data_IF_282242404913
#
_entry.id   IF_282242404913
#
_cell.length_a   1.000
_cell.length_b   1.000
_cell.length_c   1.000
_cell.angle_alpha   90.00
_cell.angle_beta   90.00
_cell.angle_gamma   90.00
#
_symmetry.space_group_name_H-M   'P 1'
#
loop_
_entity.id
_entity.type
_entity.pdbx_description
1 polymer ?
#
# COMPACT_ATOMS: atom_id res chain seq x y z
N UNK A 1 -9.31 -17.11 6.49
CA UNK A 1 -8.07 -16.25 6.83
C UNK A 1 -6.52 -17.16 6.54
N UNK A 2 -6.58 -17.99 8.21
CA UNK A 2 -4.90 -18.38 8.40
C UNK A 2 -5.01 -20.09 7.20
N UNK A 3 -6.35 -20.41 6.86
CA UNK A 3 -5.95 -22.05 5.72
C UNK A 3 -6.00 -21.06 4.30
N UNK A 4 -6.22 -20.48 3.75
CA UNK A 4 -5.58 -19.99 2.57
C UNK A 4 -4.23 -19.10 2.61
N UNK A 5 -3.76 -18.86 3.73
CA UNK A 5 -2.20 -18.42 3.95
C UNK A 5 -1.01 -19.92 4.54
N UNK A 6 -1.64 -20.85 5.02
CA UNK A 6 -0.98 -22.20 5.14
C UNK A 6 -0.73 -22.78 3.74
N UNK A 7 -1.66 -22.68 2.13
CA UNK A 7 -1.61 -23.43 0.94
C UNK A 7 -0.28 -23.21 0.40
N UNK A 8 0.31 -21.37 0.59
CA UNK A 8 2.04 -21.43 -0.52
C UNK A 8 2.79 -22.35 0.62
N UNK A 9 2.73 -22.24 1.77
CA UNK A 9 4.05 -22.64 3.54
C UNK A 9 3.69 -24.31 3.04
N UNK A 10 2.57 -25.13 2.32
CA UNK A 10 2.72 -26.22 2.26
C UNK A 10 3.40 -26.85 0.99
N UNK A 11 3.25 -25.70 -0.29
CA UNK A 11 3.66 -26.00 -1.52
C UNK A 11 5.19 -26.09 -0.93
N UNK A 12 5.46 -24.58 -0.40
CA UNK A 12 7.08 -24.76 -0.43
C UNK A 12 8.02 -25.56 0.63
N UNK A 13 7.42 -26.53 1.57
CA UNK A 13 6.97 -27.05 2.41
C UNK A 13 7.57 -28.60 1.51
N UNK A 14 6.84 -28.87 0.63
CA UNK A 14 6.61 -30.09 -0.30
C UNK A 14 7.98 -29.90 -1.16
N UNK A 15 8.12 -28.66 -1.72
CA UNK A 15 9.72 -28.58 -2.70
C UNK A 15 10.64 -28.54 -2.29
N UNK A 16 10.79 -27.77 -0.62
CA UNK A 16 12.34 -28.06 -0.10
C UNK A 16 12.59 -29.68 0.09
N UNK A 17 11.30 -30.65 0.02
CA UNK A 17 12.09 -32.30 0.04
C UNK A 17 12.73 -32.56 -0.95
N UNK A 18 12.88 -31.72 -2.16
CA UNK A 18 13.01 -32.23 -3.54
C UNK A 18 14.79 -31.21 -3.92
N UNK A 19 14.47 -30.45 -3.13
CA UNK A 19 15.46 -29.42 -3.45
C UNK A 19 17.07 -29.84 -2.83
N UNK A 20 18.19 -29.97 -3.78
CA UNK A 20 19.40 -30.05 -2.95
C UNK A 20 19.69 -29.27 -1.71
N UNK A 21 21.11 -29.77 -1.11
CA UNK A 21 21.19 -28.41 -0.02
C UNK A 21 22.08 -27.67 -1.00
N UNK A 22 22.51 -26.56 0.12
CA UNK A 22 23.25 -25.69 -0.69
C UNK A 22 25.12 -26.14 -0.67
N UNK A 23 25.92 -26.18 -1.89
CA UNK A 23 26.78 -26.80 -1.92
C UNK A 23 27.70 -26.08 -0.72
N UNK A 24 28.02 -25.03 -0.97
CA UNK A 24 28.81 -24.18 0.21
C UNK A 24 28.53 -25.06 1.80
N UNK A 25 27.24 -25.32 1.73
CA UNK A 25 26.85 -26.31 3.16
C UNK A 25 27.50 -27.06 3.55
N UNK A 26 27.59 -27.99 2.39
CA UNK A 26 27.84 -29.46 1.80
C UNK A 26 29.76 -29.31 2.15
N UNK A 27 30.55 -28.08 1.63
CA UNK A 27 32.33 -27.59 1.74
C UNK A 27 31.78 -27.82 3.26
N UNK A 28 31.31 -26.68 4.06
CA UNK A 28 31.76 -26.53 5.52
C UNK A 28 31.70 -27.69 6.33
N UNK A 29 30.77 -28.98 5.92
CA UNK A 29 30.56 -29.54 6.57
C UNK A 29 31.56 -30.98 6.17
N UNK A 30 32.66 -30.59 5.43
CA UNK A 30 33.55 -31.44 4.68
C UNK A 30 32.69 -32.40 3.29
N UNK A 31 31.67 -32.25 3.05
CA UNK A 31 31.25 -33.34 2.19
C UNK A 31 31.62 -32.81 0.65
N UNK A 32 32.91 -32.98 0.17
CA UNK A 32 33.36 -32.22 -0.96
C UNK A 32 32.93 -32.89 -2.34
N UNK A 33 32.60 -34.64 -2.37
CA UNK A 33 32.23 -35.32 -3.25
C UNK A 33 30.27 -34.66 -3.43
N UNK A 34 30.04 -34.67 -2.36
CA UNK A 34 28.99 -34.28 -2.52
C UNK A 34 28.85 -32.91 -3.15
N UNK A 35 29.14 -31.66 -2.68
CA UNK A 35 29.05 -30.60 -3.21
C UNK A 35 29.73 -30.57 -4.48
N UNK A 36 30.96 -31.32 -4.70
CA UNK A 36 31.11 -30.97 -6.50
C UNK A 36 30.12 -31.54 -7.11
N UNK A 37 29.19 -32.84 -6.82
CA UNK A 37 28.00 -33.16 -7.35
C UNK A 37 27.18 -32.37 -7.70
N UNK A 38 26.63 -31.58 -6.74
CA UNK A 38 25.46 -30.64 -6.89
C UNK A 38 25.76 -29.35 -7.43
N UNK A 39 27.24 -28.97 -7.51
CA UNK A 39 27.67 -27.85 -7.91
C UNK A 39 27.72 -28.13 -9.48
N UNK A 40 28.17 -29.37 -10.18
CA UNK A 40 27.80 -30.00 -11.57
C UNK A 40 26.86 -29.88 -11.94
N UNK A 41 25.60 -30.20 -11.16
CA UNK A 41 24.41 -30.40 -11.54
C UNK A 41 23.95 -28.55 -11.56
N UNK A 42 24.31 -27.91 -11.05
CA UNK A 42 23.42 -26.99 -11.11
C UNK A 42 24.30 -25.70 -12.47
N UNK A 43 25.66 -25.48 -12.57
CA UNK A 43 26.24 -25.32 -13.64
C UNK A 43 26.18 -26.08 -14.94
N UNK A 44 25.71 -26.82 -15.08
CA UNK A 44 26.07 -27.76 -16.44
C UNK A 44 27.19 -27.98 -16.92
N UNK A 45 28.24 -27.69 -16.18
CA UNK A 45 29.90 -27.49 -16.50
C UNK A 45 30.47 -28.69 -16.01
N UNK A 46 31.65 -29.58 -16.97
CA UNK A 46 32.48 -30.54 -16.21
C UNK A 46 33.20 -30.20 -15.30
N UNK A 47 33.24 -28.77 -15.12
CA UNK A 47 34.62 -28.04 -14.02
C UNK A 47 33.96 -27.22 -13.76
N UNK A 48 34.07 -27.32 -12.47
CA UNK A 48 33.78 -26.47 -10.87
C UNK A 48 34.73 -26.31 -10.40
N UNK A 49 35.84 -26.31 -10.33
CA UNK A 49 36.75 -26.55 -9.39
C UNK A 49 37.95 -25.45 -8.94
N UNK A 50 37.48 -24.40 -10.21
CA UNK A 50 37.83 -23.14 -9.11
C UNK A 50 36.54 -21.99 -8.56
N UNK A 51 35.45 -22.74 -8.75
CA UNK A 51 34.31 -22.00 -7.98
C UNK A 51 34.48 -23.06 -6.69
N UNK A 52 34.78 -24.10 -6.39
CA UNK A 52 34.95 -24.99 -5.71
C UNK A 52 36.27 -24.18 -4.34
N UNK A 53 37.29 -23.95 -4.72
CA UNK A 53 38.49 -23.41 -4.73
C UNK A 53 38.15 -22.40 -4.06
N UNK A 54 37.15 -21.07 -4.34
CA UNK A 54 37.18 -19.66 -4.55
C UNK A 54 36.01 -20.08 -2.83
N UNK A 55 34.86 -21.03 -2.80
CA UNK A 55 34.19 -20.92 -1.83
C UNK A 55 34.73 -21.80 -0.68
N UNK A 56 36.10 -22.37 -0.63
CA UNK A 56 36.81 -22.96 0.78
C UNK A 56 37.89 -21.77 0.93
N UNK A 57 38.55 -20.90 0.03
CA UNK A 57 38.77 -20.01 0.39
C UNK A 57 38.01 -18.79 1.37
N UNK A 58 37.13 -18.36 1.51
CA UNK A 58 35.97 -17.67 1.61
C UNK A 58 36.08 -18.34 2.80
N UNK A 59 35.52 -20.23 3.34
CA UNK A 59 35.11 -20.83 4.42
C UNK A 59 36.43 -20.41 4.90
N UNK A 60 37.19 -20.49 4.96
CA UNK A 60 38.45 -20.37 5.93
C UNK A 60 38.52 -18.91 5.98
N UNK A 61 38.66 -18.14 5.37
CA UNK A 61 38.59 -16.69 5.95
C UNK A 61 37.38 -16.39 6.84
N UNK A 62 36.20 -17.02 6.77
CA UNK A 62 35.01 -16.57 7.75
C UNK A 62 35.14 -17.54 8.85
N UNK A 63 36.20 -18.26 9.05
CA UNK A 63 36.98 -19.65 10.32
C UNK A 63 37.07 -18.70 11.36
N UNK A 64 38.12 -18.10 10.71
CA UNK A 64 38.77 -17.34 11.48
C UNK A 64 38.56 -16.09 12.45
N UNK A 65 37.32 -15.72 11.59
CA UNK A 65 36.55 -14.67 12.18
C UNK A 65 34.65 -14.74 12.56
N UNK A 66 34.53 -15.57 14.04
CA UNK A 66 33.51 -16.14 14.06
C UNK A 66 33.19 -15.20 15.66
N UNK A 67 32.13 -15.16 15.92
CA UNK A 67 31.15 -14.78 16.85
C UNK A 67 31.76 -13.24 17.38
N UNK A 68 31.74 -12.69 18.59
CA UNK A 68 31.59 -11.07 18.78
C UNK A 68 33.01 -10.36 18.28
N UNK A 69 34.16 -11.14 17.77
CA UNK A 69 34.76 -10.43 16.83
C UNK A 69 33.85 -9.76 15.80
N UNK A 70 32.96 -10.22 14.83
CA UNK A 70 32.39 -9.96 13.67
C UNK A 70 31.55 -8.85 14.13
N UNK A 71 31.11 -8.73 15.21
CA UNK A 71 30.20 -7.71 15.74
C UNK A 71 31.15 -6.26 15.79
N UNK A 72 32.54 -6.58 16.47
CA UNK A 72 33.79 -5.81 16.44
C UNK A 72 33.46 -5.16 15.46
N UNK A 73 33.80 -5.73 14.19
CA UNK A 73 34.71 -5.58 12.89
C UNK A 73 33.94 -5.09 12.05
N UNK A 74 32.26 -5.31 12.46
CA UNK A 74 31.26 -4.30 11.75
C UNK A 74 32.01 -2.74 11.94
N UNK A 75 31.98 -2.88 13.23
CA UNK A 75 31.54 -1.12 13.65
C UNK A 75 33.32 -0.65 13.74
N UNK A 76 34.88 -1.67 13.69
CA UNK A 76 35.92 -1.21 13.53
C UNK A 76 36.53 -1.02 12.23
N UNK A 77 35.93 -1.59 11.32
CA UNK A 77 36.47 -1.31 9.89
C UNK A 77 35.87 -0.48 9.19
N UNK A 78 35.69 0.50 8.74
CA UNK A 78 35.86 1.49 7.75
C UNK A 78 34.46 1.39 7.07
N UNK A 79 35.27 0.50 5.62
CA UNK A 79 34.17 0.15 4.41
C UNK A 79 33.03 -1.19 5.21
N UNK A 80 32.75 -1.85 5.78
CA UNK A 80 32.14 -2.43 6.19
C UNK A 80 31.16 -1.46 6.81
N UNK A 81 31.71 -0.47 8.10
CA UNK A 81 30.87 0.19 8.71
C UNK A 81 29.98 1.38 7.37
N UNK A 82 30.43 1.71 6.43
CA UNK A 82 29.62 2.75 5.67
C UNK A 82 29.06 1.61 4.62
N UNK A 83 29.18 0.34 4.69
CA UNK A 83 28.19 -0.55 3.95
C UNK A 83 27.16 -0.60 4.67
N UNK A 84 27.12 -0.78 5.74
CA UNK A 84 26.25 -1.39 6.65
C UNK A 84 25.43 0.11 7.08
N UNK A 85 25.89 1.01 7.63
CA UNK A 85 25.15 2.72 6.93
C UNK A 85 24.22 2.76 6.28
N UNK A 86 24.92 2.82 4.39
CA UNK A 86 24.25 2.94 3.32
C UNK A 86 23.01 1.98 3.15
N UNK A 87 23.07 0.83 4.02
CA UNK A 87 22.49 -0.50 3.92
C UNK A 87 21.09 -0.37 4.62
N UNK A 88 21.65 0.37 6.18
CA UNK A 88 20.38 0.50 6.75
C UNK A 88 19.45 2.37 6.70
N UNK A 89 20.50 2.68 6.08
CA UNK A 89 19.50 4.03 5.71
C UNK A 89 18.87 4.06 4.35
N UNK A 90 19.29 2.96 3.40
CA UNK A 90 18.08 2.49 2.56
C UNK A 90 17.00 1.76 2.62
N UNK A 91 17.27 0.94 3.75
CA UNK A 91 15.87 0.34 4.49
C UNK A 91 15.04 1.13 4.97
N UNK A 92 15.56 2.34 5.94
CA UNK A 92 14.92 3.32 6.74
C UNK A 92 13.79 4.48 5.70
N UNK A 93 14.98 4.35 4.58
CA UNK A 93 14.09 5.46 3.51
C UNK A 93 13.09 4.35 3.00
N UNK A 94 13.39 3.57 2.73
CA UNK A 94 12.41 2.81 1.63
C UNK A 94 10.96 2.31 2.69
N UNK A 95 11.20 2.52 3.88
CA UNK A 95 10.09 2.51 4.95
C UNK A 95 9.33 4.14 5.04
N UNK A 96 10.10 4.73 5.65
CA UNK A 96 9.86 6.30 5.48
C UNK A 96 9.19 6.39 4.38
N UNK A 97 9.60 6.24 3.15
CA UNK A 97 8.45 6.63 2.02
C UNK A 97 7.12 6.35 2.10
N UNK A 98 6.77 5.63 3.03
CA UNK A 98 5.33 5.18 3.59
C UNK A 98 4.58 4.24 2.58
N UNK A 99 5.12 3.32 1.46
CA UNK A 99 4.67 2.10 0.88
C UNK A 99 3.68 1.39 1.55
N UNK A 100 3.92 0.96 2.90
CA UNK A 100 3.35 0.01 3.33
C UNK A 100 1.81 1.12 3.77
N UNK A 101 1.99 1.99 3.95
CA UNK A 101 0.44 2.98 4.40
C UNK A 101 -0.08 3.18 3.03
N UNK A 102 0.47 3.35 2.15
CA UNK A 102 -0.02 3.35 0.72
C UNK A 102 -0.35 2.19 -0.05
N UNK A 103 -0.17 0.82 -0.32
CA UNK A 103 -0.74 -0.54 -0.02
C UNK A 103 -1.56 -0.68 1.09
N UNK A 104 -1.60 -0.88 2.16
CA UNK A 104 -2.28 -1.11 2.65
C UNK A 104 -4.02 -0.43 2.76
N UNK A 105 -3.93 0.94 3.02
CA UNK A 105 -4.83 1.86 2.91
C UNK A 105 -5.58 2.48 1.81
N UNK A 106 -4.73 1.61 0.55
CA UNK A 106 -5.62 1.85 -0.70
C UNK A 106 -6.82 2.60 -1.29
N UNK A 107 -7.64 1.49 -0.33
CA UNK A 107 -8.44 1.76 -0.55
C UNK A 107 -9.45 2.64 0.39
N UNK A 108 -8.84 2.59 1.79
CA UNK A 108 -9.09 3.96 2.52
C UNK A 108 -9.14 5.28 1.86
N UNK A 109 -7.49 5.68 0.99
CA UNK A 109 -7.20 6.92 0.28
C UNK A 109 -8.15 7.18 -0.26
N UNK A 110 -8.70 5.77 -1.28
CA UNK A 110 -9.22 6.29 -2.26
C UNK A 110 -11.16 6.71 -2.05
N UNK A 111 -11.23 5.89 -1.02
CA UNK A 111 -12.86 6.18 -0.26
C UNK A 111 -12.47 7.82 0.32
N UNK A 112 -11.96 8.01 0.94
CA UNK A 112 -11.59 9.13 1.10
C UNK A 112 -11.16 10.95 0.03
N UNK A 113 -10.64 9.78 -0.73
CA UNK A 113 -10.57 11.24 -2.38
C UNK A 113 -12.03 11.25 -2.43
N UNK A 114 -13.24 10.80 -2.36
CA UNK A 114 -14.48 10.53 -2.87
C UNK A 114 -14.94 9.95 -3.82
N UNK A 115 -14.26 8.75 -3.51
CA UNK A 115 -15.03 7.29 -4.15
C UNK A 115 -15.96 6.22 -3.41
N UNK A 116 -16.75 5.98 -4.08
CA UNK A 116 -17.85 4.67 -2.76
C UNK A 116 -17.07 3.75 -2.71
N UNK A 117 -17.41 3.15 -1.58
CA UNK A 117 -16.54 2.06 -0.59
C UNK A 117 -16.53 1.00 -1.75
N UNK A 118 -17.59 0.33 -2.17
CA UNK A 118 -17.29 -1.08 -3.48
C UNK A 118 -16.35 -0.48 -4.59
N UNK A 119 -16.36 1.19 -4.99
CA UNK A 119 -15.88 1.28 -6.31
C UNK A 119 -14.31 1.31 -5.39
N UNK A 120 -14.21 1.80 -4.12
CA UNK A 120 -12.24 2.03 -3.88
C UNK A 120 -11.82 0.74 -3.41
N UNK A 121 -12.86 -0.24 -3.47
CA UNK A 121 -12.31 -1.73 -2.80
C UNK A 121 -11.42 -2.01 -4.56
N UNK A 122 -12.72 -1.77 -5.35
CA UNK A 122 -11.99 -2.63 -6.60
C UNK A 122 -11.13 -1.70 -7.71
N UNK A 123 -10.97 -0.08 -7.53
CA UNK A 123 -9.62 0.41 -7.60
C UNK A 123 -8.89 0.22 -6.55
N UNK A 124 -8.46 0.17 -5.67
CA UNK A 124 -7.48 -0.40 -4.76
C UNK A 124 -6.72 -1.73 -5.36
N UNK A 125 -7.17 -2.32 -6.28
CA UNK A 125 -6.89 -3.91 -7.00
C UNK A 125 -5.90 -2.71 -7.86
N UNK A 126 -6.23 -1.68 -8.99
CA UNK A 126 -5.36 -1.39 -9.57
C UNK A 126 -3.63 -0.75 -8.99
N UNK A 127 -3.18 -0.25 -8.21
CA UNK A 127 -1.86 -0.03 -7.32
C UNK A 127 -1.99 -1.05 -6.73
N UNK A 128 -2.23 -2.31 -6.59
CA UNK A 128 -1.67 -3.27 -6.48
C UNK A 128 -1.01 -4.29 -7.20
N UNK A 129 -2.11 -4.10 -8.77
CA UNK A 129 -1.62 -4.77 -9.74
C UNK A 129 -0.45 -3.84 -10.64
N UNK A 130 -0.26 -2.46 -10.33
CA UNK A 130 0.77 -1.68 -10.45
C UNK A 130 2.20 -2.50 -9.92
N UNK A 131 2.16 -2.73 -8.52
CA UNK A 131 3.38 -2.77 -7.89
C UNK A 131 3.81 -4.37 -8.19
N UNK A 132 3.02 -5.59 -8.61
CA UNK A 132 3.27 -6.77 -9.45
C UNK A 132 4.21 -6.49 -10.75
N UNK A 133 3.32 -5.31 -11.58
CA UNK A 133 4.03 -5.41 -13.09
C UNK A 133 5.08 -4.64 -12.78
N UNK A 134 4.99 -3.52 -12.01
CA UNK A 134 6.44 -2.46 -11.61
C UNK A 134 7.37 -3.55 -11.18
N UNK A 135 7.35 -4.28 -10.19
CA UNK A 135 8.81 -5.13 -10.38
C UNK A 135 9.51 -5.88 -11.45
N UNK A 136 8.62 -6.10 -12.33
CA UNK A 136 9.56 -6.87 -13.42
C UNK A 136 10.21 -5.38 -14.64
N UNK A 137 9.51 -4.24 -14.25
CA UNK A 137 9.77 -2.90 -14.96
C UNK A 137 10.93 -2.70 -14.04
N UNK A 138 11.51 -3.00 -13.05
CA UNK A 138 11.90 -2.88 -12.21
C UNK A 138 13.80 -3.68 -12.23
N UNK A 139 13.44 -4.50 -11.94
CA UNK A 139 14.25 -5.97 -12.67
C UNK A 139 15.14 -5.23 -13.61
N UNK A 140 14.13 -5.32 -14.53
CA UNK A 140 14.52 -4.91 -15.81
C UNK A 140 15.66 -3.61 -15.95
N UNK A 141 14.77 -2.65 -15.36
CA UNK A 141 15.65 -1.08 -15.13
C UNK A 141 17.15 -1.50 -13.88
N UNK A 142 17.28 -1.75 -13.18
CA UNK A 142 18.40 -2.37 -12.45
C UNK A 142 19.20 -2.61 -13.48
N UNK A 143 18.73 -3.64 -14.48
CA UNK A 143 20.14 -4.08 -15.14
C UNK A 143 20.93 -3.15 -16.33
N UNK A 144 19.51 -2.41 -16.74
CA UNK A 144 19.99 -1.59 -17.74
C UNK A 144 21.00 -0.32 -17.37
N UNK A 145 20.43 0.48 -16.20
CA UNK A 145 20.69 1.53 -16.04
C UNK A 145 21.68 1.87 -14.87
N UNK A 146 21.54 0.76 -13.91
CA UNK A 146 22.32 0.19 -12.73
C UNK A 146 21.92 0.90 -11.44
N UNK A 147 22.52 0.09 -10.36
CA UNK A 147 21.63 0.28 -8.68
C UNK A 147 21.17 1.44 -8.24
N UNK A 148 22.45 2.82 -8.79
CA UNK A 148 22.53 3.93 -7.99
C UNK A 148 21.62 5.32 -8.80
N UNK A 149 21.27 4.94 -10.04
CA UNK A 149 20.74 5.54 -11.04
C UNK A 149 18.94 5.47 -10.99
N UNK A 150 18.99 4.24 -10.83
CA UNK A 150 17.48 3.73 -10.33
C UNK A 150 16.92 4.00 -8.97
N UNK A 151 17.60 3.97 -8.14
CA UNK A 151 17.50 4.42 -7.20
C UNK A 151 17.32 5.81 -6.88
N UNK A 152 18.40 6.61 -7.10
CA UNK A 152 17.52 8.37 -7.12
C UNK A 152 16.62 8.64 -8.01
N UNK A 153 16.10 7.92 -9.32
CA UNK A 153 15.49 8.63 -10.25
C UNK A 153 13.69 8.15 -8.78
N UNK A 154 14.12 6.90 -8.27
CA UNK A 154 12.87 6.19 -7.90
C UNK A 154 11.76 7.16 -6.73
N UNK A 155 13.48 7.57 -5.92
CA UNK A 155 12.90 8.52 -4.65
C UNK A 155 12.47 9.97 -5.75
N UNK A 156 13.00 10.46 -6.43
CA UNK A 156 12.43 11.56 -7.35
C UNK A 156 10.66 11.30 -7.70
N UNK A 157 10.69 10.29 -8.45
CA UNK A 157 9.36 9.84 -8.61
C UNK A 157 8.04 10.01 -7.63
N UNK A 158 8.72 9.55 -6.08
CA UNK A 158 7.91 9.17 -5.08
C UNK A 158 7.49 10.46 -4.64
N UNK A 159 8.99 11.62 -4.93
CA UNK A 159 8.61 12.96 -4.44
C UNK A 159 7.24 13.40 -5.37
N UNK A 160 7.50 13.15 -6.36
CA UNK A 160 6.78 13.84 -7.29
C UNK A 160 5.18 13.17 -7.41
N UNK A 161 5.13 12.40 -7.35
CA UNK A 161 3.43 11.46 -6.85
C UNK A 161 3.15 11.97 -5.57
N UNK A 162 3.37 12.23 -4.14
CA UNK A 162 3.30 12.75 -3.47
C UNK A 162 2.58 13.86 -3.74
N UNK A 163 3.54 14.94 -4.35
CA UNK A 163 2.91 16.37 -4.96
C UNK A 163 1.51 16.40 -5.63
N UNK A 164 1.05 15.02 -6.39
CA UNK A 164 0.58 14.70 -7.24
C UNK A 164 -0.86 14.46 -6.35
N UNK A 165 -0.75 13.29 -5.05
CA UNK A 165 -1.61 13.18 -4.49
C UNK A 165 -1.97 14.19 -3.62
N UNK A 166 -1.55 14.99 -2.85
CA UNK A 166 -1.51 16.31 -1.99
C UNK A 166 -2.18 17.65 -3.07
N UNK A 167 -1.98 17.38 -4.30
CA UNK A 167 -2.77 18.43 -5.24
C UNK A 167 -4.30 17.41 -5.99
N UNK A 168 -4.44 16.57 -5.38
CA UNK A 168 -5.69 15.95 -5.49
C UNK A 168 -6.65 16.36 -4.06
N UNK A 169 -5.71 15.80 -3.28
CA UNK A 169 -6.67 16.21 -1.99
C UNK A 169 -7.11 17.76 -1.71
N UNK A 170 -5.90 18.58 -2.06
CA UNK A 170 -5.80 20.22 -1.69
C UNK A 170 -7.30 20.86 -2.23
N UNK A 171 -7.86 20.60 -3.76
CA UNK A 171 -8.74 21.20 -4.00
C UNK A 171 -10.29 20.40 -3.42
N UNK A 172 -10.28 19.27 -3.80
CA UNK A 172 -11.03 18.30 -3.14
C UNK A 172 -11.85 18.91 -1.67
N UNK A 173 -11.15 19.66 -0.83
CA UNK A 173 -10.71 19.80 0.49
C UNK A 173 -11.87 21.10 0.27
N UNK A 174 -10.80 22.02 -0.34
CA UNK A 174 -11.66 23.61 -0.48
C UNK A 174 -12.68 23.60 -1.38
N UNK A 175 -13.02 23.05 -2.08
CA UNK A 175 -14.26 23.08 -3.01
C UNK A 175 -15.23 21.85 -2.41
N UNK A 176 -15.27 21.78 -1.30
CA UNK A 176 -16.19 21.06 -0.46
C UNK A 176 -17.42 21.88 0.01
N UNK A 177 -18.74 20.77 -0.57
CA UNK A 177 -19.89 22.10 -0.37
C UNK A 177 -20.22 22.10 1.12
N UNK A 178 -20.90 23.34 1.31
CA UNK A 178 -20.97 23.69 3.09
C UNK A 178 -22.04 23.03 3.39
N UNK A 179 -22.71 23.05 4.25
CA UNK A 179 -24.03 22.64 4.58
C UNK A 179 -24.84 23.65 4.34
N UNK A 180 -25.51 23.51 3.40
CA UNK A 180 -26.72 24.67 3.19
C UNK A 180 -28.33 24.98 3.39
N UNK A 181 -28.44 23.12 3.99
CA UNK A 181 -29.74 23.21 4.43
C UNK A 181 -30.59 23.31 5.40
N UNK A 182 -30.39 24.46 5.89
CA UNK A 182 -30.70 25.54 7.20
C UNK A 182 -32.37 25.19 7.20
N UNK A 183 -32.71 24.10 7.59
CA UNK A 183 -34.38 23.97 7.84
C UNK A 183 -34.44 21.98 8.58
N UNK A 184 -33.37 21.94 9.60
CA UNK A 184 -34.52 20.96 10.27
C UNK A 184 -34.82 21.48 11.73
N UNK A 185 -35.99 21.05 12.02
CA UNK A 185 -36.04 21.41 13.46
C UNK A 185 -35.07 21.17 14.61
N UNK A 186 -34.62 21.90 15.65
CA UNK A 186 -34.03 21.83 17.07
C UNK A 186 -34.49 20.43 17.25
N UNK A 187 -34.02 19.17 16.86
CA UNK A 187 -34.22 18.37 17.81
C UNK A 187 -32.96 18.02 18.63
N UNK A 188 -33.51 18.14 20.21
CA UNK A 188 -32.17 18.73 21.27
C UNK A 188 -31.23 16.99 21.28
N UNK A 189 -31.19 16.31 20.04
CA UNK A 189 -30.08 15.69 19.67
C UNK A 189 -29.13 15.28 18.68
N UNK A 190 -29.38 16.55 17.93
CA UNK A 190 -28.23 17.01 17.11
C UNK A 190 -26.82 17.47 18.06
N UNK A 191 -26.38 15.46 17.92
CA UNK A 191 -24.78 15.20 18.31
C UNK A 191 -23.67 15.95 17.89
N UNK A 192 -22.54 14.86 17.81
CA UNK A 192 -21.40 15.84 17.25
C UNK A 192 -21.29 16.26 15.88
N UNK A 193 -22.12 15.56 14.60
CA UNK A 193 -22.23 16.23 13.49
C UNK A 193 -22.85 17.36 13.47
N UNK A 194 -23.59 17.84 14.54
CA UNK A 194 -24.02 19.04 14.07
C UNK A 194 -22.48 20.85 14.16
N UNK A 195 -21.40 19.69 14.38
CA UNK A 195 -20.42 20.82 14.87
C UNK A 195 -19.49 20.74 13.30
N UNK A 196 -20.06 20.36 11.93
CA UNK A 196 -19.31 20.57 10.85
C UNK A 196 -19.45 20.72 9.82
N UNK A 197 -19.13 22.03 9.49
CA UNK A 197 -20.09 22.90 7.92
C UNK A 197 -19.86 22.44 6.78
N UNK A 198 -18.74 21.23 6.44
CA UNK A 198 -18.47 20.97 5.30
C UNK A 198 -18.62 19.62 5.08
N UNK A 199 -18.45 18.75 3.94
CA UNK A 199 -19.08 17.43 3.29
C UNK A 199 -17.96 16.51 4.02
N UNK A 200 -16.52 17.41 3.74
CA UNK A 200 -15.56 16.45 3.85
C UNK A 200 -15.06 16.57 5.32
N UNK A 201 -15.64 17.57 6.32
CA UNK A 201 -14.95 17.27 7.91
C UNK A 201 -16.37 16.23 8.40
N UNK A 202 -17.61 15.97 8.08
CA UNK A 202 -18.71 15.61 8.25
C UNK A 202 -18.40 14.03 7.80
N UNK A 203 -17.90 13.58 6.76
CA UNK A 203 -17.79 12.08 6.63
C UNK A 203 -16.50 11.51 6.83
N UNK A 204 -15.46 12.65 7.42
CA UNK A 204 -14.46 11.84 8.22
C UNK A 204 -14.64 11.46 9.46
N UNK A 205 -15.95 11.43 10.34
CA UNK A 205 -16.41 11.18 11.55
C UNK A 205 -16.97 9.68 11.62
N UNK A 206 -16.55 8.75 12.29
CA UNK A 206 -17.19 7.46 12.01
C UNK A 206 -18.89 7.64 12.53
N UNK A 207 -19.45 8.62 13.35
CA UNK A 207 -20.69 8.54 13.87
C UNK A 207 -21.14 9.44 12.86
N UNK A 208 -20.87 10.21 11.65
CA UNK A 208 -21.34 11.18 10.72
C UNK A 208 -21.70 10.80 9.17
N UNK A 209 -22.47 11.19 8.63
CA UNK A 209 -22.95 10.87 7.43
C UNK A 209 -23.65 12.48 6.47
N UNK A 210 -23.57 12.29 5.15
CA UNK A 210 -24.07 13.40 4.54
C UNK A 210 -25.21 13.40 3.60
N UNK A 211 -26.25 14.03 3.56
CA UNK A 211 -26.87 14.06 3.54
C UNK A 211 -27.41 15.31 2.16
N UNK A 212 -27.54 15.52 0.74
CA UNK A 212 -27.18 16.05 -0.29
C UNK A 212 -28.07 15.87 -1.55
N UNK A 213 -28.27 16.93 -2.34
CA UNK A 213 -28.86 17.19 -3.65
C UNK A 213 -27.61 16.57 -4.41
N UNK A 214 -28.01 15.70 -5.35
CA UNK A 214 -26.97 15.73 -6.81
C UNK A 214 -26.97 16.46 -7.55
N UNK A 215 -25.86 17.23 -8.01
CA UNK A 215 -26.20 17.88 -9.19
C UNK A 215 -25.88 17.07 -10.37
N UNK A 216 -25.95 17.42 -11.76
CA UNK A 216 -26.14 17.10 -13.26
C UNK A 216 -24.93 15.70 -13.26
N UNK A 217 -23.77 15.99 -12.56
CA UNK A 217 -22.31 14.79 -12.11
C UNK A 217 -22.83 14.07 -10.85
N UNK A 218 -23.30 13.66 -10.20
CA UNK A 218 -23.41 13.18 -8.97
C UNK A 218 -22.84 13.80 -7.61
N UNK A 219 -22.52 15.31 -7.49
CA UNK A 219 -21.54 15.75 -7.23
C UNK A 219 -22.87 16.81 -5.72
N UNK A 220 -22.10 16.84 -4.91
CA UNK A 220 -23.17 17.30 -3.82
C UNK A 220 -22.88 19.13 -3.99
N UNK A 221 -24.01 19.23 -3.91
CA UNK A 221 -24.02 20.99 -3.82
C UNK A 221 -24.71 21.33 -2.61
N UNK A 222 -25.77 21.30 -2.27
CA UNK A 222 -26.49 21.46 -0.69
C UNK A 222 -26.60 20.16 -0.50
N UNK A 223 -26.17 20.26 1.12
CA UNK A 223 -26.59 19.00 2.13
C UNK A 223 -26.65 19.29 3.20
N UNK A 224 -26.81 18.75 4.15
CA UNK A 224 -27.20 18.73 5.72
C UNK A 224 -25.59 17.28 6.63
N UNK A 225 -25.40 17.68 7.05
CA UNK A 225 -24.66 16.85 8.11
C UNK A 225 -26.01 15.92 9.12
N UNK A 226 -25.68 14.57 9.21
CA UNK A 226 -26.49 13.51 9.59
C UNK A 226 -25.80 12.55 10.78
N UNK A 227 -26.39 12.22 11.79
CA UNK A 227 -26.04 11.13 12.20
C UNK A 227 -25.94 9.75 11.53
N UNK A 228 -25.39 8.95 11.49
CA UNK A 228 -25.49 7.59 10.42
C UNK A 228 -25.90 6.86 11.14
N UNK A 229 -26.46 5.69 10.20
CA UNK A 229 -27.24 4.31 10.82
C UNK A 229 -25.80 3.34 11.41
N UNK A 230 -26.48 2.55 11.85
CA UNK A 230 -25.75 1.66 12.80
C UNK A 230 -24.99 0.70 12.10
N UNK A 231 -23.53 1.31 11.24
CA UNK A 231 -22.10 0.49 11.20
C UNK A 231 -22.36 -0.73 9.88
N UNK A 232 -23.48 -1.13 9.02
CA UNK A 232 -23.26 -2.04 8.23
C UNK A 232 -22.85 -1.04 6.74
N UNK A 233 -22.10 -1.90 5.97
CA UNK A 233 -21.85 -1.25 4.78
C UNK A 233 -23.12 -0.93 3.56
N UNK A 234 -24.32 -1.74 3.94
CA UNK A 234 -25.28 -1.67 2.86
C UNK A 234 -26.35 -1.09 3.46
N UNK A 235 -26.46 -0.17 4.92
CA UNK A 235 -27.32 0.59 5.41
C UNK A 235 -26.84 1.96 4.85
N UNK A 236 -27.32 2.92 3.63
CA UNK A 236 -26.90 4.22 3.12
C UNK A 236 -28.00 5.03 3.70
N UNK A 237 -28.41 4.70 4.44
CA UNK A 237 -29.67 5.80 5.49
C UNK A 237 -29.34 6.50 6.64
N UNK A 238 -29.52 7.28 7.23
CA UNK A 238 -29.43 8.14 8.45
C UNK A 238 -30.40 8.08 9.74
N UNK A 239 -30.23 7.72 10.80
CA UNK A 239 -30.61 7.84 11.68
C UNK A 239 -32.07 8.25 12.06
N UNK A 240 -31.76 9.64 11.55
CA UNK A 240 -32.68 10.57 11.56
C UNK A 240 -32.51 11.72 10.26
N UNK A 241 -33.70 12.76 10.08
CA UNK A 241 -33.72 13.55 8.97
C UNK A 241 -34.51 12.87 7.77
N UNK A 242 -33.77 13.82 6.57
CA UNK A 242 -34.60 13.13 5.16
C UNK A 242 -33.74 12.16 4.76
N UNK A 243 -32.50 12.16 5.08
CA UNK A 243 -32.21 10.51 4.18
C UNK A 243 -32.45 9.43 5.16
N UNK A 244 -33.13 9.30 6.25
CA UNK A 244 -33.61 8.12 7.31
C UNK A 244 -34.52 7.24 6.38
N UNK A 245 -35.46 7.53 5.46
CA UNK A 245 -36.38 6.81 4.45
C UNK A 245 -35.87 6.00 3.62
N UNK A 246 -35.52 4.45 4.11
CA UNK A 246 -35.21 3.67 2.52
C UNK A 246 -36.38 3.36 1.78
N UNK A 247 -35.73 3.89 0.76
CA UNK A 247 -36.65 3.37 -0.51
C UNK A 247 -36.54 2.34 -1.39
N UNK A 248 -37.60 1.93 -1.49
CA UNK A 248 -37.41 0.04 -2.35
C UNK A 248 -36.27 0.01 -3.35
N UNK A 249 -35.22 1.22 -3.62
CA UNK A 249 -34.54 0.87 -4.66
C UNK A 249 -33.09 0.93 -4.23
N UNK A 250 -32.13 0.08 -5.52
CA UNK A 250 -31.18 -0.18 -4.97
C UNK A 250 -29.88 1.21 -5.15
N UNK A 251 -29.35 1.38 -3.91
CA UNK A 251 -27.76 2.02 -3.57
C UNK A 251 -28.28 3.83 -3.69
N UNK A 252 -28.21 4.77 -2.98
CA UNK A 252 -28.29 5.89 -3.19
C UNK A 252 -28.95 6.52 -4.15
N UNK A 253 -30.12 6.30 -4.25
CA UNK A 253 -31.81 7.53 -4.36
C UNK A 253 -32.33 6.47 -3.16
N UNK A 254 -32.19 7.92 -1.77
CA UNK A 254 -32.75 7.91 -1.09
C UNK A 254 -33.57 9.03 0.01
N UNK A 255 -35.12 9.10 -0.25
CA UNK A 255 -35.47 9.83 0.06
C UNK A 255 -36.54 10.57 -1.32
N UNK A 256 -37.96 10.52 -0.71
CA UNK A 256 -39.25 10.55 -2.32
C UNK A 256 -38.51 11.69 -3.42
N UNK A 257 -37.76 12.55 -2.53
CA UNK A 257 -37.17 13.91 -3.86
C UNK A 257 -35.84 13.71 -4.20
N UNK A 258 -35.58 12.49 -4.33
CA UNK A 258 -33.89 12.85 -5.30
C UNK A 258 -32.79 12.92 -4.46
N UNK A 259 -33.08 12.83 -3.01
CA UNK A 259 -31.67 13.22 -1.94
C UNK A 259 -30.74 11.90 -2.22
N UNK A 260 -29.10 11.85 -2.41
CA UNK A 260 -28.45 10.94 -2.06
C UNK A 260 -27.77 11.02 -0.35
N UNK A 261 -28.08 10.19 0.64
CA UNK A 261 -26.91 9.96 1.37
C UNK A 261 -24.97 9.33 1.42
N UNK A 262 -24.43 9.51 1.63
CA UNK A 262 -23.12 9.02 1.51
C UNK A 262 -22.59 8.76 2.67
N UNK A 263 -21.58 8.54 3.38
CA UNK A 263 -20.58 7.81 4.53
C UNK A 263 -19.23 7.46 4.40
N UNK A 264 -18.35 8.18 5.02
CA UNK A 264 -16.95 7.77 5.05
C UNK A 264 -16.78 8.35 4.04
N UNK A 265 -16.91 9.27 2.55
CA UNK A 265 -16.73 9.88 1.36
C UNK A 265 -17.50 10.80 0.95
N UNK A 266 -16.80 11.87 0.72
CA UNK A 266 -17.24 13.39 -0.08
C UNK A 266 -17.00 13.07 -1.54
N UNK A 267 -18.43 12.72 -3.02
CA UNK A 267 -17.65 12.56 -3.85
C UNK A 267 -17.09 14.27 -4.22
N UNK A 268 -16.01 14.02 -5.30
CA UNK A 268 -15.74 15.42 -5.99
C UNK A 268 -15.22 14.80 -7.31
N UNK A 269 -14.78 15.85 -7.79
CA UNK A 269 -14.61 15.98 -9.85
C UNK A 269 -13.02 15.68 -10.09
N UNK A 270 -11.74 15.92 -8.31
CA UNK A 270 -10.70 15.96 -8.34
C UNK A 270 -10.29 14.23 -7.77
N UNK A 271 -11.61 13.46 -7.52
CA UNK A 271 -10.85 11.96 -6.87
C UNK A 271 -9.75 10.84 -7.67
N UNK A 272 -10.26 11.50 -9.32
CA UNK A 272 -9.16 10.59 -10.35
C UNK A 272 -7.42 10.90 -10.29
N UNK A 273 -7.17 12.08 -9.51
CA UNK A 273 -5.59 12.74 -9.34
C UNK A 273 -5.48 11.69 -8.11
N UNK A 274 -6.44 11.18 -6.86
CA UNK A 274 -6.19 10.56 -6.20
C UNK A 274 -5.73 9.12 -6.70
N UNK A 275 -6.18 8.09 -7.64
CA UNK A 275 -6.19 6.94 -8.24
C UNK A 275 -4.39 7.03 -9.34
N UNK A 276 -4.28 8.39 -9.50
CA UNK A 276 -3.02 8.50 -10.27
C UNK A 276 -1.73 8.72 -9.74
N UNK A 277 -2.28 9.18 -8.64
CA UNK A 277 -1.08 9.44 -7.89
C UNK A 277 -0.69 8.39 -6.72
N UNK A 278 -1.19 7.72 -6.51
CA UNK A 278 -1.51 6.26 -5.63
C UNK A 278 -0.51 5.46 -7.13
N UNK A 279 -1.31 5.28 -8.21
CA UNK A 279 -0.32 4.09 -9.17
C UNK A 279 1.48 4.96 -9.43
N UNK A 280 1.41 5.97 -9.48
CA UNK A 280 2.94 6.72 -9.84
C UNK A 280 3.60 6.42 -8.46
N UNK A 281 3.21 6.71 -7.18
CA UNK A 281 3.90 6.28 -6.30
C UNK A 281 4.37 4.91 -6.25
N UNK A 282 3.49 4.18 -6.19
CA UNK A 282 3.92 2.60 -6.44
C UNK A 282 4.54 2.16 -8.23
N UNK A 283 4.38 2.98 -8.77
CA UNK A 283 5.48 2.89 -10.04
C UNK A 283 6.80 3.47 -9.46
N UNK A 284 6.99 4.49 -8.88
CA UNK A 284 8.05 4.85 -8.47
C UNK A 284 8.45 4.36 -7.48
N UNK A 285 8.21 3.69 -6.30
CA UNK A 285 8.46 3.11 -5.79
C UNK A 285 8.99 1.59 -6.14
N UNK A 286 8.63 0.80 -6.86
CA UNK A 286 9.43 -0.43 -7.81
C UNK A 286 10.22 -0.43 -8.64
N UNK A 287 11.63 -0.12 -8.30
CA UNK A 287 12.60 0.53 -9.06
C UNK A 287 12.96 -0.75 -10.09
#
# INVERSE_FOLDING_TARGET
MLGLGAFPGVIQFIVFLWLPESPRYQMMKGDLEKAKSTLLSLRSTDDVTDEMNSIQATIEEEADNKGWRVWKNLFTTPHVRKALFVGCMLQLLAQFSGINTVIYYSSSILKSAGFDVRMAIWLSVIPLSVNFLATFIGLWAVEAMGRKKVLSSSFLAIALSLLVLAAGFFPAWVNSPHTGLENEPQLDDAGVCSFYTDCYSCTQDSACGFCYHPDQHGHPTNGSCVQAGDGDLTELHSLHGRCSHVGNGTGAMLGGDGLRYTFGYCPTDYSWLAVLGCMLFVLGFAP
#
